data_IF_763854435566
#
_entry.id   IF_763854435566
#
_cell.length_a   1.000
_cell.length_b   1.000
_cell.length_c   1.000
_cell.angle_alpha   90.00
_cell.angle_beta   90.00
_cell.angle_gamma   90.00
#
_symmetry.space_group_name_H-M   'P 1'
#
loop_
_entity.id
_entity.type
_entity.pdbx_description
1 polymer ?
#
# COMPACT_ATOMS: atom_id res chain seq x y z
N UNK A 1 29.19 24.91 0.31
CA UNK A 1 28.00 25.13 0.28
C UNK A 1 27.45 23.69 -0.61
N UNK A 2 28.03 22.95 -1.44
CA UNK A 2 27.67 21.47 -1.71
C UNK A 2 28.29 20.50 -0.84
N UNK A 3 29.25 20.63 -0.47
CA UNK A 3 29.63 19.30 0.26
C UNK A 3 28.65 19.38 2.18
N UNK A 4 28.32 20.44 2.24
CA UNK A 4 27.31 20.64 3.66
C UNK A 4 26.15 20.20 3.05
N UNK A 5 25.64 20.39 2.43
CA UNK A 5 24.39 19.49 1.87
C UNK A 5 24.31 18.51 1.42
N UNK A 6 25.39 17.73 1.00
CA UNK A 6 25.63 16.07 1.14
C UNK A 6 25.52 15.55 2.10
N UNK A 7 26.24 16.14 3.13
CA UNK A 7 26.48 15.67 4.61
C UNK A 7 25.32 15.52 5.04
N UNK A 8 24.40 16.67 4.90
CA UNK A 8 23.08 16.55 5.53
C UNK A 8 22.41 15.62 5.08
N UNK A 9 22.29 15.54 3.49
CA UNK A 9 21.67 14.57 3.27
C UNK A 9 21.84 12.85 3.35
N UNK A 10 23.02 12.48 3.58
CA UNK A 10 23.73 11.40 4.13
C UNK A 10 23.16 11.24 5.14
N UNK A 11 23.26 12.05 6.37
CA UNK A 11 22.38 12.27 8.16
C UNK A 11 21.44 11.70 7.82
N UNK A 12 19.94 12.50 6.96
CA UNK A 12 19.03 12.25 6.66
C UNK A 12 18.64 10.71 6.23
N UNK A 13 19.39 10.06 4.81
CA UNK A 13 19.42 8.47 4.71
C UNK A 13 19.93 7.96 5.88
N UNK A 14 21.04 8.17 7.18
CA UNK A 14 21.15 7.65 8.19
C UNK A 14 20.29 7.16 8.97
N UNK A 15 19.92 8.65 9.40
CA UNK A 15 18.18 8.58 9.95
C UNK A 15 17.16 7.50 9.64
N UNK A 16 17.08 7.83 8.28
CA UNK A 16 15.85 6.88 7.82
C UNK A 16 16.22 5.54 7.91
N UNK A 17 17.47 4.54 8.07
CA UNK A 17 18.32 3.29 7.63
C UNK A 17 17.77 3.21 9.31
N UNK A 18 18.43 3.43 9.89
CA UNK A 18 18.58 3.74 11.84
C UNK A 18 17.06 3.28 12.42
N UNK A 19 16.27 4.04 12.29
CA UNK A 19 14.65 4.47 11.84
C UNK A 19 14.01 2.76 11.36
N UNK A 20 14.05 2.37 10.19
CA UNK A 20 13.48 1.35 9.46
C UNK A 20 14.09 0.16 10.19
N UNK A 21 15.56 -0.09 10.38
CA UNK A 21 16.16 -0.98 10.80
C UNK A 21 15.66 -1.43 12.27
N UNK A 22 15.38 -0.58 13.41
CA UNK A 22 14.06 -0.48 14.49
C UNK A 22 13.15 -0.77 14.76
N UNK A 23 12.57 -0.35 13.56
CA UNK A 23 10.81 -0.65 13.69
C UNK A 23 10.76 -2.30 13.19
N UNK A 24 12.00 -2.66 11.97
CA UNK A 24 12.09 -4.03 11.67
C UNK A 24 11.86 -4.84 12.47
N UNK A 25 12.95 -4.47 13.42
CA UNK A 25 13.82 -5.53 14.89
C UNK A 25 12.15 -5.60 15.84
N UNK A 26 11.75 -4.48 16.03
CA UNK A 26 10.29 -4.05 16.76
C UNK A 26 9.28 -5.04 16.52
N UNK A 27 8.96 -4.97 15.39
CA UNK A 27 8.06 -5.79 14.19
C UNK A 27 8.46 -7.44 14.53
N UNK A 28 9.39 -7.49 14.24
CA UNK A 28 9.88 -8.99 14.29
C UNK A 28 9.84 -9.29 15.56
N UNK A 29 10.05 -8.93 16.44
CA UNK A 29 10.09 -9.17 17.93
C UNK A 29 8.93 -9.20 18.45
N UNK A 30 8.11 -8.62 18.07
CA UNK A 30 6.70 -8.20 18.86
C UNK A 30 5.51 -9.17 17.85
N UNK A 31 6.01 -9.28 16.77
CA UNK A 31 5.26 -10.59 16.26
C UNK A 31 5.80 -12.09 16.55
N UNK A 32 6.75 -12.00 16.64
CA UNK A 32 7.24 -13.49 17.53
C UNK A 32 6.35 -13.84 19.09
N UNK A 33 6.40 -12.66 19.70
CA UNK A 33 6.13 -13.02 21.31
C UNK A 33 4.40 -12.85 21.01
N UNK A 34 4.07 -12.03 20.27
CA UNK A 34 2.42 -11.94 20.04
C UNK A 34 1.61 -13.01 18.98
N UNK A 35 2.26 -13.66 18.35
CA UNK A 35 1.85 -14.05 17.02
C UNK A 35 0.68 -13.85 15.94
N UNK A 36 0.71 -12.65 16.21
CA UNK A 36 0.15 -11.28 15.45
C UNK A 36 1.27 -11.30 14.12
N UNK A 37 1.33 -11.49 13.11
CA UNK A 37 2.03 -10.59 12.01
C UNK A 37 2.00 -9.95 11.41
N UNK A 38 0.49 -9.14 11.90
CA UNK A 38 0.47 -7.80 10.65
C UNK A 38 1.09 -7.03 11.66
N UNK A 39 2.13 -6.67 12.41
CA UNK A 39 2.69 -5.21 13.04
C UNK A 39 3.25 -4.22 11.80
N UNK A 40 3.84 -4.88 10.72
CA UNK A 40 4.14 -4.63 9.84
C UNK A 40 2.96 -3.31 9.28
N UNK A 41 2.03 -4.15 9.12
CA UNK A 41 0.69 -3.50 8.40
C UNK A 41 0.34 -2.46 9.09
N UNK A 42 0.42 -2.80 9.89
CA UNK A 42 -0.23 -1.68 11.40
C UNK A 42 1.14 -0.05 11.18
N UNK A 43 1.99 -0.07 10.92
CA UNK A 43 3.22 0.59 10.66
C UNK A 43 3.41 0.98 9.34
N UNK A 44 2.31 0.49 7.91
CA UNK A 44 2.65 0.87 6.94
C UNK A 44 2.39 2.41 5.98
N UNK A 45 1.14 2.73 6.54
CA UNK A 45 0.57 3.93 6.79
C UNK A 45 1.30 4.78 7.61
N UNK A 46 1.99 4.80 8.52
CA UNK A 46 2.27 5.96 9.40
C UNK A 46 4.05 5.58 8.81
N UNK A 47 5.01 4.86 8.90
CA UNK A 47 6.42 5.36 8.23
C UNK A 47 6.28 6.16 7.28
N UNK A 48 5.76 5.98 6.29
CA UNK A 48 6.27 7.12 5.02
C UNK A 48 5.39 8.88 5.49
N UNK A 49 4.95 9.15 6.89
CA UNK A 49 4.30 10.29 7.23
C UNK A 49 5.90 10.61 8.30
N UNK A 50 6.03 9.08 8.77
CA UNK A 50 7.09 10.14 9.87
C UNK A 50 8.76 10.39 9.04
N UNK A 51 8.70 9.46 7.82
CA UNK A 51 9.87 9.12 7.00
C UNK A 51 9.93 11.02 6.24
N UNK A 52 8.48 11.99 6.06
CA UNK A 52 8.13 13.06 5.31
C UNK A 52 8.21 14.20 6.20
N UNK A 53 8.37 14.08 7.41
CA UNK A 53 7.84 15.32 7.79
C UNK A 53 9.34 15.53 9.05
N UNK A 54 10.29 14.49 9.23
CA UNK A 54 11.22 14.22 9.52
C UNK A 54 12.24 15.01 8.01
N UNK A 55 11.79 15.05 6.86
CA UNK A 55 12.70 15.26 5.72
C UNK A 55 11.99 17.22 5.83
N UNK A 56 11.10 16.96 5.77
CA UNK A 56 10.59 18.21 5.87
C UNK A 56 11.31 19.29 6.82
N UNK A 57 11.46 18.86 7.95
CA UNK A 57 11.87 19.64 9.28
C UNK A 57 13.53 19.73 8.84
N UNK A 58 14.21 18.98 8.38
CA UNK A 58 15.49 18.75 7.51
C UNK A 58 15.79 19.92 6.42
N UNK A 59 15.17 19.38 5.50
CA UNK A 59 15.04 19.95 3.98
C UNK A 59 13.77 21.08 3.78
N UNK A 60 13.54 22.00 4.75
CA UNK A 60 11.91 22.61 4.62
C UNK A 60 12.18 23.54 2.82
N UNK A 61 11.34 22.92 2.13
CA UNK A 61 11.23 23.47 0.36
C UNK A 61 9.59 23.14 0.68
N UNK A 62 8.79 23.90 -0.44
CA UNK A 62 7.28 23.61 -1.14
C UNK A 62 7.31 22.12 -1.46
N UNK A 63 7.85 21.85 -2.50
CA UNK A 63 7.54 20.67 -2.57
C UNK A 63 7.14 19.74 -1.58
N UNK A 64 8.79 19.71 -0.41
CA UNK A 64 8.94 18.52 0.18
C UNK A 64 7.81 18.97 1.60
N UNK A 65 7.33 19.42 1.74
CA UNK A 65 5.71 20.29 2.41
C UNK A 65 4.51 19.59 1.78
N UNK A 66 4.50 19.95 0.20
CA UNK A 66 3.20 19.84 -0.52
C UNK A 66 3.70 17.78 -0.07
N UNK A 67 4.86 16.95 -0.56
CA UNK A 67 4.98 15.86 -0.27
C UNK A 67 4.63 15.22 0.65
N UNK A 68 5.02 15.85 1.73
CA UNK A 68 4.50 15.35 2.84
C UNK A 68 3.27 15.55 3.77
N UNK A 69 2.06 16.59 3.17
CA UNK A 69 0.48 16.93 3.47
C UNK A 69 -0.01 15.48 2.19
N UNK A 70 0.27 15.11 1.22
CA UNK A 70 -0.26 14.27 0.44
C UNK A 70 0.07 13.07 0.93
N UNK A 71 1.48 12.84 1.81
CA UNK A 71 1.28 11.43 2.14
C UNK A 71 0.74 11.77 3.23
N UNK A 72 0.45 12.73 4.25
CA UNK A 72 -0.22 12.37 5.25
C UNK A 72 -1.95 12.06 5.13
N UNK A 73 -2.47 12.73 4.22
CA UNK A 73 -3.77 12.07 3.53
C UNK A 73 -3.69 10.85 3.13
N UNK A 74 -2.96 10.53 2.36
CA UNK A 74 -3.14 9.11 2.45
C UNK A 74 -2.18 8.17 3.44
N UNK A 75 -2.05 8.72 4.19
CA UNK A 75 -1.34 7.40 5.39
C UNK A 75 -2.76 7.73 6.57
N UNK A 76 -3.46 8.74 6.77
CA UNK A 76 -4.59 8.81 7.61
C UNK A 76 -5.53 8.41 6.87
N UNK A 77 -5.62 8.38 5.80
CA UNK A 77 -7.04 7.72 5.03
C UNK A 77 -6.55 5.58 5.19
N UNK A 78 -5.60 5.36 4.91
CA UNK A 78 -5.07 4.00 4.88
C UNK A 78 -5.31 3.50 6.20
N UNK A 79 -5.22 4.29 7.24
CA UNK A 79 -5.02 4.03 8.63
C UNK A 79 -6.42 4.00 8.77
N UNK A 80 -7.27 4.77 8.69
CA UNK A 80 -9.09 4.84 8.87
C UNK A 80 -9.42 3.43 8.64
N UNK A 81 -9.46 3.12 7.35
CA UNK A 81 -9.58 1.94 6.42
C UNK A 81 -8.95 0.83 7.23
N UNK A 82 -7.59 0.68 7.75
CA UNK A 82 -7.58 -0.40 8.32
C UNK A 82 -7.91 -0.53 10.32
N UNK A 83 -7.98 0.88 10.75
CA UNK A 83 -9.01 0.51 11.51
C UNK A 83 -10.40 -0.04 12.07
N UNK A 84 -10.99 0.63 10.75
CA UNK A 84 -12.20 -0.07 10.69
C UNK A 84 -12.76 -1.68 10.31
N UNK A 85 -11.50 -2.22 10.13
CA UNK A 85 -11.11 -4.15 9.96
C UNK A 85 -10.74 -4.30 11.16
N UNK A 86 -10.39 -3.30 12.10
CA UNK A 86 -10.20 -4.39 13.72
C UNK A 86 -9.09 -4.03 13.52
N UNK A 87 -7.96 -3.46 12.61
CA UNK A 87 -6.37 -3.92 12.60
C UNK A 87 -6.00 -2.95 13.52
N UNK A 88 -6.14 -1.49 14.33
CA UNK A 88 -5.90 -1.23 15.30
C UNK A 88 -6.65 -1.82 16.65
N UNK A 89 -5.89 -1.25 17.78
CA UNK A 89 -6.43 -1.99 18.66
C UNK A 89 -5.82 -0.93 20.20
N UNK A 90 -6.29 -0.96 21.46
CA UNK A 90 -6.42 0.28 22.41
C UNK A 90 -4.89 -0.09 22.43
N UNK A 91 -4.69 -1.55 22.58
CA UNK A 91 -2.92 -2.39 22.91
C UNK A 91 -2.83 -2.36 21.64
N UNK A 92 -1.48 -1.39 21.23
CA UNK A 92 -0.72 -1.40 20.21
C UNK A 92 -0.33 -2.86 18.99
N UNK A 93 0.12 -4.04 20.08
CA UNK A 93 0.30 -5.35 19.64
C UNK A 93 -0.61 -6.20 19.42
N UNK A 94 -1.99 -5.51 20.05
CA UNK A 94 -3.47 -6.08 19.70
C UNK A 94 -3.98 -5.54 18.45
N UNK A 95 -4.65 -6.36 17.73
CA UNK A 95 -5.62 -6.41 17.00
C UNK A 95 -6.49 -7.61 16.34
N UNK A 96 -6.46 -7.16 14.82
CA UNK A 96 -6.92 -8.56 14.09
C UNK A 96 -5.77 -8.28 13.04
N UNK A 97 -4.98 -9.94 12.76
CA UNK A 97 -4.16 -10.38 11.73
C UNK A 97 -4.76 -10.70 10.76
N UNK A 98 -4.12 -9.89 9.89
CA UNK A 98 -4.55 -10.34 7.96
C UNK A 98 -4.64 -11.71 8.01
N UNK A 99 -5.69 -12.38 7.20
CA UNK A 99 -5.92 -13.91 7.37
C UNK A 99 -4.66 -13.88 6.40
N UNK A 100 -3.90 -13.33 5.23
CA UNK A 100 -2.82 -13.78 4.44
C UNK A 100 -1.69 -14.22 5.05
N UNK A 101 -1.45 -14.04 6.45
CA UNK A 101 -0.30 -14.84 7.41
C UNK A 101 -0.64 -15.71 7.99
N UNK A 102 -2.40 -16.13 8.24
CA UNK A 102 -2.60 -17.36 8.70
C UNK A 102 -2.35 -18.21 7.55
N UNK A 103 -3.22 -17.94 6.40
CA UNK A 103 -2.56 -18.81 5.17
C UNK A 103 -1.23 -19.25 4.77
N UNK A 104 -0.30 -18.60 5.05
CA UNK A 104 1.01 -18.39 4.71
C UNK A 104 1.55 -19.53 5.52
N UNK A 105 1.28 -19.32 6.72
CA UNK A 105 1.70 -20.53 8.09
C UNK A 105 1.59 -22.06 7.78
N UNK A 106 0.24 -21.81 7.06
CA UNK A 106 -0.54 -23.65 6.74
C UNK A 106 0.36 -24.05 5.86
N UNK A 107 0.43 -22.92 4.90
CA UNK A 107 1.66 -23.59 3.75
C UNK A 107 2.14 -24.79 4.11
N UNK A 108 2.52 -25.38 3.69
CA UNK A 108 3.71 -26.91 3.25
C UNK A 108 5.28 -26.33 3.95
N UNK A 109 5.59 -25.23 2.77
CA UNK A 109 6.97 -24.73 2.60
C UNK A 109 7.22 -24.10 3.70
N UNK A 110 6.19 -23.42 4.65
CA UNK A 110 6.54 -22.43 5.73
C UNK A 110 6.17 -22.99 6.89
N UNK A 111 6.00 -23.88 7.41
CA UNK A 111 5.41 -25.30 8.70
C UNK A 111 6.59 -25.51 9.21
N UNK A 112 6.25 -25.21 10.68
CA UNK A 112 7.08 -25.14 11.61
C UNK A 112 7.36 -23.63 12.23
N UNK A 113 7.79 -23.40 13.44
CA UNK A 113 8.30 -22.29 14.03
C UNK A 113 9.42 -21.42 13.63
N UNK A 114 11.12 -22.38 13.16
CA UNK A 114 11.86 -21.72 12.88
C UNK A 114 11.61 -21.47 11.32
N UNK A 115 11.15 -21.77 9.99
CA UNK A 115 10.70 -21.44 8.72
C UNK A 115 9.79 -20.86 8.72
N UNK A 116 8.89 -20.20 9.49
CA UNK A 116 7.65 -19.39 9.50
C UNK A 116 8.88 -18.02 10.19
N UNK A 117 9.71 -18.38 11.67
CA UNK A 117 10.12 -17.13 11.65
C UNK A 117 10.84 -16.62 11.15
N UNK A 118 12.11 -17.33 10.22
CA UNK A 118 13.00 -16.99 9.41
C UNK A 118 11.90 -16.24 7.62
N UNK A 119 11.07 -16.38 7.19
CA UNK A 119 9.88 -15.71 6.25
C UNK A 119 9.61 -14.23 6.99
N UNK A 120 9.29 -14.42 8.58
CA UNK A 120 8.68 -13.53 9.35
C UNK A 120 9.98 -12.30 9.15
N UNK A 121 11.12 -12.95 9.62
CA UNK A 121 12.47 -11.98 9.81
C UNK A 121 12.70 -11.20 8.48
N UNK A 122 12.64 -11.77 7.16
CA UNK A 122 13.39 -11.59 6.18
C UNK A 122 11.89 -11.10 5.50
N UNK A 123 11.20 -11.54 5.04
CA UNK A 123 9.95 -11.05 4.12
C UNK A 123 8.98 -9.98 4.54
N UNK A 124 8.05 -10.69 5.89
CA UNK A 124 7.45 -9.90 6.73
C UNK A 124 8.32 -8.47 7.40
N UNK A 125 8.73 -8.78 8.40
CA UNK A 125 9.62 -7.44 9.06
C UNK A 125 10.64 -6.56 8.07
N UNK A 126 11.62 -7.59 7.66
CA UNK A 126 12.99 -6.63 6.92
C UNK A 126 12.53 -6.03 6.00
N UNK A 127 11.99 -7.02 4.53
CA UNK A 127 11.89 -6.58 3.42
C UNK A 127 10.53 -5.61 3.31
N UNK A 128 9.31 -5.76 4.26
CA UNK A 128 8.30 -4.67 3.79
C UNK A 128 8.82 -3.45 4.19
N UNK A 129 9.33 -3.33 5.45
CA UNK A 129 10.38 -1.87 6.19
C UNK A 129 11.16 -1.75 5.08
N UNK A 130 11.58 -2.19 4.06
CA UNK A 130 13.10 -1.79 3.40
C UNK A 130 11.51 -0.80 2.01
N UNK A 131 11.00 -1.89 1.71
CA UNK A 131 10.65 -1.62 0.98
C UNK A 131 9.45 -0.01 1.40
N UNK A 132 8.68 0.47 2.33
CA UNK A 132 8.35 1.41 3.03
C UNK A 132 9.23 2.58 2.39
N UNK A 133 10.60 1.93 3.12
CA UNK A 133 12.00 3.01 3.35
C UNK A 133 12.23 3.61 1.26
N UNK A 134 11.92 2.20 0.78
CA UNK A 134 12.54 2.71 -0.65
C UNK A 134 11.00 3.83 -1.55
N UNK A 135 9.92 3.25 -1.16
CA UNK A 135 8.80 4.23 -1.98
C UNK A 135 8.86 5.58 -1.81
N UNK A 136 9.28 5.21 -0.53
CA UNK A 136 9.31 6.97 0.39
C UNK A 136 10.47 7.79 -0.29
N UNK A 137 11.49 6.89 -1.37
CA UNK A 137 12.66 7.97 -1.63
C UNK A 137 12.75 8.94 -2.45
N UNK A 138 11.37 9.04 -3.04
CA UNK A 138 11.41 10.36 -4.04
C UNK A 138 11.32 11.56 -2.81
N UNK A 139 11.58 11.44 -1.45
CA UNK A 139 11.53 12.60 -0.77
C UNK A 139 13.10 12.89 -0.29
N UNK A 140 14.27 11.69 -0.78
CA UNK A 140 15.47 11.97 -0.96
C UNK A 140 15.93 13.02 -2.35
N UNK A 141 15.28 12.74 -3.60
CA UNK A 141 15.44 13.33 -4.27
C UNK A 141 15.28 14.95 -4.36
N UNK A 142 13.74 14.91 -3.42
CA UNK A 142 13.09 16.36 -3.38
C UNK A 142 13.91 17.48 -2.16
N UNK A 143 15.03 16.57 -1.23
CA UNK A 143 15.65 17.19 -0.23
C UNK A 143 17.19 17.41 -1.01
N UNK A 144 17.49 16.87 -1.70
CA UNK A 144 18.53 17.02 -2.45
C UNK A 144 18.86 18.18 -3.55
N UNK A 145 17.38 18.67 -4.12
CA UNK A 145 17.20 19.86 -5.28
C UNK A 145 16.55 20.76 -4.65
N UNK A 146 16.47 21.20 -3.49
CA UNK A 146 15.07 22.24 -2.67
C UNK A 146 15.12 23.71 -3.49
N UNK A 147 16.28 23.91 -3.64
CA UNK A 147 16.23 25.11 -4.58
C UNK A 147 15.72 25.12 -5.80
N UNK A 148 15.41 24.17 -6.57
CA UNK A 148 14.53 24.29 -7.74
C UNK A 148 13.32 24.33 -7.40
N UNK A 149 12.75 25.70 -8.09
CA UNK A 149 11.00 25.90 -8.34
C UNK A 149 9.70 24.49 -8.16
N UNK A 150 8.56 24.70 -8.30
CA UNK A 150 7.35 23.67 -8.53
C UNK A 150 7.93 23.84 -10.10
N UNK A 151 7.47 22.82 -10.70
CA UNK A 151 6.93 22.48 -12.16
C UNK A 151 5.83 22.00 -11.98
N UNK A 152 5.35 21.83 -13.86
CA UNK A 152 4.25 21.29 -13.94
C UNK A 152 4.11 19.94 -13.80
N UNK A 153 5.04 19.44 -13.35
CA UNK A 153 4.71 17.83 -13.00
C UNK A 153 4.66 17.71 -11.90
N UNK A 154 5.38 18.85 -10.95
CA UNK A 154 4.82 18.52 -9.12
C UNK A 154 2.89 18.55 -9.37
N UNK A 155 2.74 19.59 -9.75
CA UNK A 155 1.17 20.19 -10.37
C UNK A 155 0.53 18.67 -10.45
N UNK A 156 0.74 18.22 -11.27
CA UNK A 156 0.16 16.68 -12.30
C UNK A 156 0.68 15.61 -11.10
N UNK A 157 1.44 15.60 -10.51
CA UNK A 157 1.47 14.33 -10.09
C UNK A 157 0.55 14.60 -8.52
N UNK A 158 0.64 15.37 -7.62
CA UNK A 158 -0.35 16.26 -6.94
C UNK A 158 -1.75 16.22 -7.57
N UNK A 159 -2.18 16.35 -8.10
CA UNK A 159 -3.06 16.44 -8.85
C UNK A 159 -3.96 14.91 -8.70
N UNK A 160 -3.12 14.43 -9.98
CA UNK A 160 -3.08 12.64 -9.75
C UNK A 160 -3.21 11.83 -8.56
N UNK A 161 -2.14 12.11 -8.09
CA UNK A 161 -1.89 11.37 -6.23
C UNK A 161 -3.44 11.69 -5.71
N UNK A 162 -4.13 12.82 -5.42
CA UNK A 162 -5.07 13.46 -4.64
C UNK A 162 -6.14 12.47 -5.25
N UNK A 163 -6.69 12.37 -6.76
CA UNK A 163 -7.29 11.49 -7.56
C UNK A 163 -7.07 9.86 -7.26
N UNK A 164 -5.90 9.14 -7.06
CA UNK A 164 -6.32 8.00 -6.78
C UNK A 164 -6.22 7.66 -5.42
N UNK A 165 -5.94 8.88 -4.58
CA UNK A 165 -6.54 8.10 -3.14
C UNK A 165 -7.89 8.59 -3.09
N UNK A 166 -8.55 9.25 -3.79
CA UNK A 166 -9.62 9.01 -3.83
C UNK A 166 -10.43 7.96 -4.09
N UNK A 167 -10.19 7.61 -5.36
CA UNK A 167 -10.41 6.25 -6.00
C UNK A 167 -10.16 4.80 -5.43
N UNK A 168 -9.17 5.30 -4.89
CA UNK A 168 -8.97 3.83 -3.37
C UNK A 168 -9.51 4.05 -2.07
N UNK A 169 -10.63 5.38 -2.10
CA UNK A 169 -11.22 5.64 -0.70
C UNK A 169 -12.66 5.02 -1.22
N UNK A 170 -13.05 4.97 -2.57
CA UNK A 170 -14.14 4.36 -3.04
C UNK A 170 -14.03 3.24 -2.90
N UNK A 171 -13.03 2.71 -3.69
CA UNK A 171 -12.94 0.71 -3.68
C UNK A 171 -13.03 0.33 -2.36
N UNK A 172 -12.12 0.84 -1.33
CA UNK A 172 -12.18 0.64 -0.15
C UNK A 172 -13.59 -0.21 0.67
N UNK A 173 -14.37 1.42 0.61
CA UNK A 173 -15.23 2.08 0.97
C UNK A 173 -16.92 0.68 0.54
N UNK A 174 -16.18 0.39 -1.15
CA UNK A 174 -17.20 -0.53 -1.97
C UNK A 174 -17.36 -1.76 -1.15
N UNK A 175 -15.68 -2.37 -0.64
CA UNK A 175 -15.17 -3.31 -0.51
C UNK A 175 -15.69 -3.47 0.80
N UNK A 176 -16.07 -2.53 2.19
CA UNK A 176 -16.08 -2.70 3.24
C UNK A 176 -17.77 -2.86 4.02
N UNK A 177 -18.42 -2.21 2.89
CA UNK A 177 -20.01 -2.13 3.02
C UNK A 177 -20.27 -3.30 2.20
N UNK A 178 -19.77 -3.80 1.36
CA UNK A 178 -20.16 -4.98 0.58
C UNK A 178 -19.66 -6.40 2.03
N UNK A 179 -18.53 -6.51 2.62
CA UNK A 179 -18.14 -7.24 3.81
C UNK A 179 -19.38 -7.06 5.05
N UNK A 180 -19.83 -6.37 5.01
CA UNK A 180 -20.71 -5.74 6.35
C UNK A 180 -22.27 -6.69 5.96
N UNK A 181 -22.94 -5.99 4.43
CA UNK A 181 -23.95 -6.66 4.13
C UNK A 181 -24.03 -8.09 4.13
N UNK A 182 -22.84 -8.51 3.90
CA UNK A 182 -22.63 -10.04 3.65
C UNK A 182 -22.61 -10.86 5.17
N UNK A 183 -21.76 -9.89 6.06
CA UNK A 183 -22.11 -11.00 7.52
C UNK A 183 -23.24 -10.42 8.41
N UNK A 184 -24.05 -9.54 7.83
CA UNK A 184 -25.21 -9.71 8.19
C UNK A 184 -26.36 -10.06 8.28
N UNK A 185 -26.04 -11.25 6.93
CA UNK A 185 -26.94 -11.83 6.39
C UNK A 185 -28.41 -11.16 5.29
N UNK A 186 -27.78 -10.29 4.97
CA UNK A 186 -28.56 -9.12 4.11
C UNK A 186 -28.70 -10.11 2.73
N UNK A 187 -29.68 -10.76 2.12
CA UNK A 187 -28.97 -11.56 0.77
C UNK A 187 -29.91 -10.89 -0.12
N UNK A 188 -30.86 -10.04 0.68
CA UNK A 188 -31.66 -8.74 -0.45
C UNK A 188 -30.88 -7.33 -0.43
N UNK A 189 -29.62 -6.80 -0.43
CA UNK A 189 -29.57 -5.59 -0.51
C UNK A 189 -29.26 -5.64 -1.70
N UNK A 190 -30.03 -4.52 -2.06
CA UNK A 190 -29.97 -3.55 -3.46
C UNK A 190 -29.08 -3.31 -4.29
N UNK A 191 -27.69 -3.03 -3.57
CA UNK A 191 -26.50 -2.32 -3.93
C UNK A 191 -25.58 -3.04 -4.42
N UNK A 192 -25.26 -4.62 -3.86
CA UNK A 192 -24.36 -5.24 -4.14
C UNK A 192 -25.14 -6.99 -4.47
N UNK A 193 -26.60 -6.71 -4.75
CA UNK A 193 -27.24 -7.97 -5.11
C UNK A 193 -26.47 -9.34 -5.68
N UNK A 194 -26.00 -8.91 -6.70
CA UNK A 194 -25.17 -9.44 -7.97
C UNK A 194 -23.73 -10.14 -7.00
N UNK A 195 -23.13 -9.38 -6.35
CA UNK A 195 -21.91 -9.66 -5.77
C UNK A 195 -22.02 -10.38 -4.44
N UNK A 196 -23.20 -10.35 -3.68
CA UNK A 196 -23.67 -10.93 -2.45
C UNK A 196 -24.14 -12.79 -2.66
N UNK A 197 -24.38 -13.12 -3.91
CA UNK A 197 -24.83 -14.03 -4.45
C UNK A 197 -23.54 -14.79 -4.95
N UNK A 198 -22.49 -14.14 -5.03
CA UNK A 198 -21.78 -14.48 -5.40
C UNK A 198 -20.84 -14.68 -4.39
N UNK A 199 -20.74 -14.46 -3.28
CA UNK A 199 -19.95 -14.23 -2.57
C UNK A 199 -19.06 -13.73 -2.32
N UNK A 200 -18.51 -12.84 -3.31
CA UNK A 200 -17.34 -12.02 -3.53
C UNK A 200 -17.64 -10.86 -4.23
N UNK A 201 -17.05 -9.36 -4.54
CA UNK A 201 -17.25 -8.08 -5.30
C UNK A 201 -16.91 -8.45 -6.58
N UNK A 202 -18.20 -8.20 -7.22
CA UNK A 202 -18.05 -7.94 -8.83
C UNK A 202 -18.75 -6.26 -8.84
N UNK A 203 -19.28 -5.35 -8.61
CA UNK A 203 -20.00 -4.26 -8.85
C UNK A 203 -19.22 -3.10 -8.24
N UNK A 204 -19.35 -1.99 -8.64
CA UNK A 204 -18.96 -0.56 -8.80
C UNK A 204 -17.58 -0.63 -9.38
N UNK A 205 -16.02 -0.17 -8.69
CA UNK A 205 -15.58 -0.37 -9.24
C UNK A 205 -14.55 -1.48 -9.58
N UNK A 206 -15.41 -2.40 -8.69
CA UNK A 206 -14.63 -4.32 -9.18
C UNK A 206 -15.45 -4.98 -10.36
N UNK A 207 -16.13 -3.70 -11.42
CA UNK A 207 -16.65 -4.54 -12.57
C UNK A 207 -15.85 -3.94 -13.46
N UNK A 208 -14.71 -3.28 -13.44
CA UNK A 208 -13.83 -2.76 -14.32
C UNK A 208 -12.06 -3.23 -14.01
N UNK A 209 -11.82 -3.47 -12.88
CA UNK A 209 -10.34 -4.31 -12.19
C UNK A 209 -10.61 -5.08 -11.00
N UNK A 210 -9.93 -6.29 -11.25
CA UNK A 210 -10.29 -6.78 -9.52
C UNK A 210 -9.31 -6.71 -8.37
N UNK A 211 -8.69 -5.81 -8.75
CA UNK A 211 -8.15 -5.33 -7.71
C UNK A 211 -8.07 -3.32 -7.73
N UNK A 212 -9.11 -2.86 -7.71
CA UNK A 212 -9.13 -1.40 -7.85
C UNK A 212 -8.76 -0.66 -7.26
N UNK A 213 -8.41 -1.55 -5.57
CA UNK A 213 -7.83 -0.07 -4.29
C UNK A 213 -6.03 -0.73 -4.37
N UNK A 214 -5.97 -1.80 -5.07
CA UNK A 214 -4.06 -1.81 -5.34
C UNK A 214 -3.46 -1.21 -6.48
N UNK A 215 -4.84 -1.03 -7.30
CA UNK A 215 -4.54 -0.55 -8.88
C UNK A 215 -4.34 1.26 -8.02
N UNK A 216 -4.99 1.56 -7.73
CA UNK A 216 -5.24 2.92 -7.31
C UNK A 216 -3.95 3.24 -6.32
N UNK A 217 -3.35 2.37 -5.42
CA UNK A 217 -1.89 2.71 -4.13
C UNK A 217 -1.21 2.76 -5.04
N UNK A 218 -0.42 1.16 -6.28
CA UNK A 218 -0.09 1.41 -7.07
C UNK A 218 0.65 3.24 -7.90
N UNK A 219 -0.61 3.80 -8.06
CA UNK A 219 -0.96 4.49 -8.88
C UNK A 219 -0.35 5.74 -8.15
N UNK A 220 -0.85 5.96 -6.81
CA UNK A 220 -0.41 6.96 -5.74
C UNK A 220 0.91 7.23 -5.77
N UNK A 221 1.84 5.91 -5.61
CA UNK A 221 3.84 6.20 -5.41
C UNK A 221 4.50 6.22 -6.58
N UNK A 222 3.47 5.78 -7.87
CA UNK A 222 3.76 6.34 -9.28
C UNK A 222 3.59 7.56 -9.07
N UNK A 223 2.57 8.62 -9.11
CA UNK A 223 2.70 10.28 -8.47
C UNK A 223 3.71 10.29 -7.66
N UNK A 224 3.79 9.45 -6.50
CA UNK A 224 5.03 10.18 -5.54
C UNK A 224 6.52 10.04 -6.30
N UNK A 225 6.49 9.19 -7.18
CA UNK A 225 7.86 9.12 -7.97
C UNK A 225 8.33 10.44 -8.56
N UNK A 226 6.80 10.65 -9.21
CA UNK A 226 6.86 12.05 -10.56
C UNK A 226 7.23 12.97 -9.75
N UNK A 227 6.80 13.37 -8.45
CA UNK A 227 7.89 14.17 -7.50
C UNK A 227 9.44 14.23 -7.56
N UNK A 228 9.93 13.54 -7.34
CA UNK A 228 11.64 13.01 -7.48
C UNK A 228 11.79 13.50 -8.77
N UNK A 229 11.12 13.19 -10.02
CA UNK A 229 11.50 13.15 -11.51
C UNK A 229 11.64 15.23 -11.25
N UNK A 230 10.02 15.47 -10.78
CA UNK A 230 10.47 16.69 -10.98
C UNK A 230 11.89 17.71 -10.61
N UNK A 231 11.86 17.45 -8.90
CA UNK A 231 12.73 17.64 -8.03
C UNK A 231 13.90 17.59 -9.07
N UNK A 232 14.62 16.09 -9.43
CA UNK A 232 15.96 16.28 -10.24
C UNK A 232 15.78 16.41 -11.50
N UNK A 233 15.01 16.36 -12.08
CA UNK A 233 15.11 16.44 -13.60
C UNK A 233 15.45 14.76 -14.54
N UNK A 234 15.56 14.17 -13.67
CA UNK A 234 15.99 12.52 -14.02
C UNK A 234 14.65 11.62 -14.01
N UNK A 235 14.48 11.33 -15.55
CA UNK A 235 13.54 10.72 -15.19
C UNK A 235 13.53 9.06 -15.11
N UNK A 236 14.37 8.61 -14.50
CA UNK A 236 14.88 7.54 -14.09
C UNK A 236 16.19 7.95 -13.24
N UNK A 237 15.79 7.32 -12.58
CA UNK A 237 16.80 8.01 -10.41
C UNK A 237 16.22 6.60 -9.75
N UNK A 238 17.36 6.46 -8.68
CA UNK A 238 16.83 5.36 -7.81
C UNK A 238 15.96 5.61 -7.24
N UNK A 239 14.89 6.18 -7.13
CA UNK A 239 14.02 6.00 -6.36
C UNK A 239 12.92 5.48 -6.97
N UNK A 240 13.23 5.30 -8.18
CA UNK A 240 12.35 4.40 -9.25
C UNK A 240 12.01 3.20 -8.80
N UNK A 241 13.48 2.65 -7.99
CA UNK A 241 13.63 1.08 -6.97
C UNK A 241 11.87 0.47 -6.43
N UNK A 242 11.66 1.36 -5.14
CA UNK A 242 10.71 1.98 -4.87
C UNK A 242 9.26 1.51 -5.10
N UNK A 243 9.02 2.01 -6.10
CA UNK A 243 7.50 1.87 -7.31
C UNK A 243 7.23 0.33 -7.97
N UNK A 244 8.78 0.09 -8.46
CA UNK A 244 9.13 -1.34 -9.10
C UNK A 244 8.63 -2.24 -7.97
N UNK A 245 9.65 -2.34 -7.18
CA UNK A 245 9.34 -3.47 -5.85
C UNK A 245 7.81 -3.25 -5.06
N UNK A 246 7.21 -2.26 -5.45
CA UNK A 246 5.76 -2.09 -4.95
C UNK A 246 4.87 -2.70 -5.60
N UNK A 247 5.54 -2.63 -7.13
CA UNK A 247 4.10 -3.50 -7.89
C UNK A 247 4.02 -4.76 -7.93
N UNK A 248 5.45 -5.30 -8.08
CA UNK A 248 6.06 -6.59 -7.83
C UNK A 248 5.21 -7.00 -6.23
N UNK A 249 5.24 -6.38 -5.53
CA UNK A 249 4.37 -6.94 -4.04
C UNK A 249 2.99 -6.90 -4.42
N UNK A 250 2.15 -6.26 -5.60
CA UNK A 250 0.89 -6.34 -5.44
C UNK A 250 0.78 -7.54 -5.98
N UNK A 251 1.44 -7.36 -7.50
CA UNK A 251 1.41 -8.91 -8.08
C UNK A 251 1.34 -10.00 -7.64
N UNK A 252 2.09 -10.20 -6.59
CA UNK A 252 2.09 -11.04 -6.05
C UNK A 252 1.25 -11.53 -4.68
N UNK A 253 0.79 -10.22 -3.89
CA UNK A 253 -0.36 -10.41 -3.18
C UNK A 253 -1.73 -10.92 -3.80
N UNK A 254 -1.99 -10.10 -5.29
CA UNK A 254 -2.91 -10.22 -5.62
C UNK A 254 -2.96 -11.81 -6.12
N UNK A 255 -2.17 -12.57 -6.45
CA UNK A 255 -2.12 -13.86 -6.88
C UNK A 255 -2.69 -14.64 -5.63
N UNK A 256 -1.97 -14.26 -4.47
CA UNK A 256 -2.40 -15.04 -3.08
C UNK A 256 -3.59 -15.28 -3.26
N UNK A 257 -4.14 -13.81 -2.57
CA UNK A 257 -5.66 -13.57 -2.75
C UNK A 257 -6.52 -14.40 -3.66
N UNK A 258 -6.41 -13.97 -4.46
CA UNK A 258 -7.06 -14.56 -5.73
C UNK A 258 -6.90 -16.31 -5.69
N UNK A 259 -6.21 -16.67 -5.49
CA UNK A 259 -5.87 -18.04 -4.71
C UNK A 259 -6.60 -18.63 -3.94
N UNK A 260 -6.51 -17.48 -2.91
CA UNK A 260 -8.06 -17.94 -1.84
C UNK A 260 -9.25 -17.95 -2.78
N UNK A 261 -9.49 -16.96 -3.13
CA UNK A 261 -11.11 -16.68 -3.81
C UNK A 261 -11.43 -17.75 -4.72
N UNK A 262 -10.96 -18.22 -5.64
CA UNK A 262 -11.27 -19.25 -6.23
C UNK A 262 -11.25 -20.68 -5.74
N UNK A 263 -10.19 -21.25 -4.69
CA UNK A 263 -10.90 -21.82 -4.07
C UNK A 263 -12.05 -22.00 -3.04
N UNK A 264 -12.59 -21.13 -2.41
CA UNK A 264 -13.52 -20.47 -2.00
C UNK A 264 -15.02 -20.45 -2.52
N UNK A 265 -14.78 -19.77 -4.15
CA UNK A 265 -15.71 -19.29 -4.76
C UNK A 265 -15.91 -20.28 -6.35
N UNK A 266 -16.50 -20.96 -6.39
CA UNK A 266 -16.37 -21.48 -8.20
C UNK A 266 -16.78 -20.59 -8.82
N UNK A 267 -17.42 -19.96 -9.31
CA UNK A 267 -17.77 -18.27 -10.17
C UNK A 267 -16.75 -17.31 -10.00
N UNK A 268 -15.48 -17.79 -9.14
CA UNK A 268 -14.18 -16.64 -9.18
C UNK A 268 -13.25 -16.69 -10.30
N UNK A 269 -13.01 -18.00 -10.50
CA UNK A 269 -12.35 -18.29 -12.01
C UNK A 269 -13.14 -17.68 -13.01
N UNK A 270 -14.44 -17.71 -13.12
CA UNK A 270 -14.69 -16.84 -14.56
C UNK A 270 -14.55 -15.75 -14.40
N UNK A 271 -14.74 -14.76 -13.15
CA UNK A 271 -14.46 -13.42 -13.34
C UNK A 271 -13.46 -13.16 -13.03
N UNK A 272 -11.95 -14.44 -13.25
CA UNK A 272 -10.66 -14.07 -13.52
C UNK A 272 -10.32 -13.90 -14.82
N UNK A 273 -11.13 -14.03 -15.53
CA UNK A 273 -10.98 -14.66 -16.83
C UNK A 273 -11.48 -13.78 -17.60
N UNK A 274 -12.74 -12.72 -16.97
CA UNK A 274 -13.64 -12.04 -17.96
C UNK A 274 -13.41 -10.37 -17.24
N UNK A 275 -12.78 -10.39 -16.36
CA UNK A 275 -11.80 -8.81 -15.67
C UNK A 275 -10.68 -8.94 -15.50
N UNK A 276 -10.05 -7.90 -15.64
CA UNK A 276 -8.36 -7.78 -15.89
C UNK A 276 -7.94 -7.19 -14.79
N UNK A 277 -6.58 -7.82 -13.98
CA UNK A 277 -6.30 -7.75 -12.35
C UNK A 277 -6.00 -6.31 -12.04
N UNK A 278 -5.62 -4.99 -12.77
CA UNK A 278 -5.26 -3.84 -12.38
C UNK A 278 -5.61 -2.84 -14.04
N UNK A 279 -5.50 -2.68 -14.78
CA UNK A 279 -5.20 -2.15 -15.85
C UNK A 279 -6.89 -2.38 -16.80
N UNK A 280 -7.61 -1.62 -16.65
CA UNK A 280 -8.79 -1.67 -17.31
C UNK A 280 -8.96 -1.60 -18.49
N UNK A 281 -8.06 -2.36 -19.11
CA UNK A 281 -8.73 -2.25 -21.10
C UNK A 281 -9.59 -2.02 -21.49
N UNK A 282 -10.74 -3.02 -21.00
CA UNK A 282 -12.33 -3.39 -21.28
C UNK A 282 -13.06 -2.10 -20.15
N UNK A 283 -12.84 -0.79 -21.00
CA UNK A 283 -13.64 0.47 -20.30
C UNK A 283 -14.96 0.12 -20.24
N UNK A 284 -16.26 -0.88 -20.91
CA UNK A 284 -17.34 -1.08 -21.00
C UNK A 284 -17.13 -2.98 -20.88
N UNK A 285 -17.43 -3.34 -19.79
CA UNK A 285 -17.84 -4.63 -19.59
C UNK A 285 -18.83 -4.82 -20.67
N UNK A 286 -18.25 -6.47 -20.96
CA UNK A 286 -19.46 -7.23 -22.67
C UNK A 286 -21.20 -6.54 -21.65
N UNK A 287 -21.98 -6.54 -22.55
CA UNK A 287 -23.54 -6.18 -22.92
C UNK A 287 -23.62 -7.78 -22.15
N UNK A 288 -24.17 -8.39 -20.94
CA UNK A 288 -24.14 -9.39 -20.56
C UNK A 288 -25.87 -9.66 -21.12
N UNK A 289 -25.39 -10.62 -22.13
CA UNK A 289 -27.13 -10.97 -22.96
C UNK A 289 -28.03 -11.80 -21.48
N UNK A 290 -28.94 -11.44 -21.21
CA UNK A 290 -29.46 -11.99 -19.60
C UNK A 290 -29.86 -13.08 -20.12
#
# INVERSE_FOLDING_TARGET
MILGQLTEIQNLVSIWIVLMTAVAILCFIVSEITRNYSQVDKLWSLMPIVYSWITSAIFPSSRVFIMSSLVTVWGLRLSYNFSRKGGYNIIPWKGEEDYRWKVMRENSLLKGRLRFGLFNFFFISFYQNILILLFSSPLLMAAGNQDKPLTIIDLLAGVFMLTFIIIESIADNQLFRFHQEKNRGENESRRYKKSLRKGFMTEGLWKYVRHPNFTAEQLIWICFYFFGVAASGQWINFSLTGAILLILLFIGSSQLTEGISSRKYPEYSIYRKEIPGFIPWKFFPPAKNE
#
